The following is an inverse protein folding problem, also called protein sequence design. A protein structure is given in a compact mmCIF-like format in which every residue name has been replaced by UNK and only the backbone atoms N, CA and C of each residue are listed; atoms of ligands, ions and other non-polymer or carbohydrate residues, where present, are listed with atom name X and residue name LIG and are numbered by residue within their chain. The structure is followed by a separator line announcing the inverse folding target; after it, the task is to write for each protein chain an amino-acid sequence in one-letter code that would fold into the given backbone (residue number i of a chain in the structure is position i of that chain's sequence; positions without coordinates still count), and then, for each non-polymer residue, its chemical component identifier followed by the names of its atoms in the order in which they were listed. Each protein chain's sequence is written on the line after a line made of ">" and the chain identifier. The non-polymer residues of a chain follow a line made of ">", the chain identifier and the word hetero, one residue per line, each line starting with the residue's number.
data_IF_612589450035
#
_entry.id   IF_612589450035
#
_cell.length_a   1.000
_cell.length_b   1.000
_cell.length_c   1.000
_cell.angle_alpha   90.00
_cell.angle_beta   90.00
_cell.angle_gamma   90.00
#
_symmetry.space_group_name_H-M   'P 1'
#
loop_
_entity.id
_entity.type
_entity.pdbx_description
1 polymer ?
#
# COMPACT_ATOMS: atom_id res chain seq x y z
N UNK A 1 23.24 -29.39 2.67
CA UNK A 1 23.00 -27.85 3.26
C UNK A 1 22.30 -27.57 3.45
N UNK A 2 21.28 -27.48 4.52
CA UNK A 2 20.35 -26.30 4.27
C UNK A 2 21.40 -25.23 4.49
N UNK A 3 21.02 -24.13 3.58
CA UNK A 3 20.93 -22.56 3.73
C UNK A 3 20.83 -21.76 4.63
N UNK A 4 20.95 -22.09 5.85
CA UNK A 4 21.00 -21.07 7.10
C UNK A 4 21.08 -19.81 7.24
N UNK A 5 19.76 -19.01 6.40
CA UNK A 5 19.66 -17.75 5.83
C UNK A 5 19.94 -17.04 7.11
N UNK A 6 20.87 -16.42 7.16
CA UNK A 6 21.48 -15.37 8.18
C UNK A 6 21.10 -14.04 8.16
N UNK A 7 20.18 -13.59 8.88
CA UNK A 7 19.68 -12.43 8.85
C UNK A 7 20.36 -11.79 10.00
N UNK A 8 20.13 -10.43 9.92
CA UNK A 8 20.78 -9.61 10.79
C UNK A 8 20.15 -8.29 10.99
N UNK A 9 19.69 -7.55 12.33
CA UNK A 9 19.73 -6.35 12.28
C UNK A 9 19.90 -5.13 11.27
N UNK A 10 21.36 -5.24 11.16
CA UNK A 10 21.83 -4.66 9.89
C UNK A 10 21.19 -4.38 8.22
N UNK A 11 20.88 -5.85 8.19
CA UNK A 11 19.98 -6.06 7.12
C UNK A 11 18.75 -5.73 6.92
N UNK A 12 18.43 -5.95 8.06
CA UNK A 12 17.00 -5.12 8.01
C UNK A 12 16.88 -4.15 8.06
N UNK A 13 17.39 -2.68 8.83
CA UNK A 13 17.49 -1.06 8.71
C UNK A 13 18.05 -0.95 7.12
N UNK A 14 19.09 -1.72 6.35
CA UNK A 14 19.37 -1.37 4.95
C UNK A 14 17.96 -1.43 4.22
N UNK A 15 17.28 -2.59 4.27
CA UNK A 15 16.28 -3.22 3.64
C UNK A 15 14.79 -1.98 3.59
N UNK A 16 14.80 -1.24 5.11
CA UNK A 16 14.01 -0.46 5.04
C UNK A 16 14.37 1.13 4.98
N UNK A 17 15.46 1.64 5.29
CA UNK A 17 16.68 2.81 4.04
C UNK A 17 15.79 2.66 2.49
N UNK A 18 16.11 1.47 1.63
CA UNK A 18 15.97 1.06 0.68
C UNK A 18 14.38 1.71 0.26
N UNK A 19 13.24 1.34 1.37
CA UNK A 19 11.91 1.50 1.08
C UNK A 19 11.65 0.18 0.91
N UNK A 20 12.08 -1.03 1.13
CA UNK A 20 11.63 -2.46 0.85
C UNK A 20 11.00 -2.49 2.43
N UNK A 21 10.38 -2.08 2.93
CA UNK A 21 9.40 -2.12 4.53
C UNK A 21 9.29 -3.90 4.28
N UNK A 22 8.58 -4.16 3.65
CA UNK A 22 8.03 -5.99 3.61
C UNK A 22 9.00 -6.89 4.11
N UNK A 23 10.57 -6.81 3.18
CA UNK A 23 11.07 -7.01 3.33
C UNK A 23 12.11 -7.23 4.71
N UNK A 24 11.88 -5.99 5.08
CA UNK A 24 12.89 -5.50 6.19
C UNK A 24 11.49 -5.99 7.52
N UNK A 25 10.62 -5.89 7.49
CA UNK A 25 9.60 -6.68 8.30
C UNK A 25 9.67 -8.17 8.63
N UNK A 26 9.70 -8.76 7.58
CA UNK A 26 10.15 -9.63 7.18
C UNK A 26 11.44 -10.75 8.00
N UNK A 27 12.44 -9.86 7.91
CA UNK A 27 13.61 -10.27 8.73
C UNK A 27 13.21 -9.75 10.43
N UNK A 28 13.31 -8.94 10.47
CA UNK A 28 12.57 -8.26 11.97
C UNK A 28 11.87 -9.29 13.01
N UNK A 29 11.07 -9.84 11.97
CA UNK A 29 10.14 -10.96 12.44
C UNK A 29 10.75 -12.70 12.87
N UNK A 30 11.89 -12.53 11.47
CA UNK A 30 12.51 -14.07 11.78
C UNK A 30 13.80 -13.86 13.12
N UNK A 31 14.30 -12.70 13.32
CA UNK A 31 15.48 -12.30 14.57
C UNK A 31 14.28 -12.02 15.94
N UNK A 32 12.91 -11.93 15.75
CA UNK A 32 12.27 -11.95 16.91
C UNK A 32 11.72 -13.27 17.06
N UNK A 33 11.57 -13.94 16.47
CA UNK A 33 11.10 -15.52 16.56
C UNK A 33 12.35 -16.47 17.44
N UNK A 34 13.27 -15.37 17.33
CA UNK A 34 14.86 -16.44 17.84
C UNK A 34 15.06 -15.47 19.17
N UNK A 35 14.57 -14.15 19.72
CA UNK A 35 14.61 -13.37 20.93
C UNK A 35 13.79 -12.58 20.75
N UNK A 36 12.31 -12.71 21.23
CA UNK A 36 11.29 -12.22 21.43
C UNK A 36 11.06 -11.37 22.50
N UNK A 37 12.29 -10.81 22.80
CA UNK A 37 12.22 -9.66 24.24
C UNK A 37 13.19 -8.78 23.61
N UNK A 38 13.57 -8.15 22.30
CA UNK A 38 14.22 -7.83 22.33
C UNK A 38 13.67 -6.21 21.35
N UNK A 39 13.47 -5.91 22.52
CA UNK A 39 12.39 -4.21 22.30
C UNK A 39 13.18 -3.25 21.10
N UNK A 40 13.99 -3.52 21.11
CA UNK A 40 14.90 -2.65 19.99
C UNK A 40 14.47 -3.10 18.93
N UNK A 41 13.84 -4.34 18.33
CA UNK A 41 13.68 -4.75 17.07
C UNK A 41 11.63 -4.74 16.74
N UNK A 42 11.44 -5.04 18.41
CA UNK A 42 9.88 -4.62 18.34
C UNK A 42 9.33 -3.30 18.07
N UNK A 43 10.09 -2.18 18.07
CA UNK A 43 10.29 -0.78 17.95
C UNK A 43 10.11 -0.82 16.24
N UNK A 44 11.33 -1.04 15.80
CA UNK A 44 11.87 -0.90 14.34
C UNK A 44 10.99 -1.80 13.69
N UNK A 45 10.13 -2.75 13.91
CA UNK A 45 9.29 -3.28 13.33
C UNK A 45 7.85 -2.89 13.18
N UNK A 46 7.36 -2.03 14.52
CA UNK A 46 6.24 -1.52 14.46
C UNK A 46 6.44 -0.14 13.66
N UNK A 47 7.57 0.79 13.76
CA UNK A 47 7.88 1.95 13.30
C UNK A 47 7.52 1.68 11.08
N UNK A 48 8.13 0.45 10.89
CA UNK A 48 7.96 -0.08 9.66
C UNK A 48 6.28 -0.76 9.30
N UNK A 49 5.85 -1.11 10.39
CA UNK A 49 4.14 -1.77 9.69
C UNK A 49 3.22 0.09 9.76
N UNK A 50 3.73 0.99 10.93
CA UNK A 50 3.38 2.35 10.66
C UNK A 50 3.41 2.85 8.92
N UNK A 51 4.66 2.83 8.69
CA UNK A 51 4.95 3.64 7.32
C UNK A 51 3.98 3.00 6.21
N UNK A 52 4.39 1.85 6.22
CA UNK A 52 3.17 0.89 5.72
C UNK A 52 2.17 1.23 5.43
N UNK A 53 1.63 1.27 6.60
CA UNK A 53 -0.23 1.64 6.92
C UNK A 53 -0.49 2.62 6.16
N UNK A 54 0.15 4.03 6.80
CA UNK A 54 0.14 4.91 5.87
C UNK A 54 0.00 5.21 4.06
N UNK A 55 0.81 4.49 3.84
CA UNK A 55 0.80 4.24 2.18
C UNK A 55 0.23 3.60 1.39
N UNK A 56 -0.27 2.53 2.33
CA UNK A 56 -1.48 1.63 1.87
C UNK A 56 -2.84 2.49 1.71
N UNK A 57 -2.52 3.25 2.97
CA UNK A 57 -4.27 3.77 2.75
C UNK A 57 -4.56 5.42 2.01
N UNK A 58 -3.38 6.20 1.63
CA UNK A 58 -3.05 7.06 1.16
C UNK A 58 -3.69 6.48 -0.90
N UNK A 59 -2.43 5.56 -0.88
CA UNK A 59 -2.80 4.46 -2.45
C UNK A 59 -4.49 4.31 -2.32
N UNK A 60 -4.68 3.54 -1.58
CA UNK A 60 -6.33 3.31 -1.32
C UNK A 60 -7.18 4.78 -1.56
N UNK A 61 -7.40 5.43 -1.30
CA UNK A 61 -7.79 6.79 -1.18
C UNK A 61 -7.88 7.54 -2.25
N UNK A 62 -6.63 7.64 -2.39
CA UNK A 62 -6.14 8.27 -4.53
C UNK A 62 -7.11 7.05 -4.84
N UNK A 63 -6.95 5.82 -5.33
CA UNK A 63 -7.93 4.82 -6.13
C UNK A 63 -9.26 5.45 -6.13
N UNK A 64 -10.21 5.30 -5.08
CA UNK A 64 -11.13 5.12 -4.94
C UNK A 64 -11.65 6.54 -5.38
N UNK A 65 -10.98 7.66 -4.98
CA UNK A 65 -11.70 9.40 -5.56
C UNK A 65 -11.11 8.86 -6.96
N UNK A 66 -10.29 8.58 -7.71
CA UNK A 66 -10.03 8.32 -9.07
C UNK A 66 -11.88 7.65 -9.95
N UNK A 67 -12.03 6.74 -9.42
CA UNK A 67 -12.58 5.90 -9.40
C UNK A 67 -14.31 6.38 -9.31
N UNK A 68 -14.34 7.50 -8.39
CA UNK A 68 -15.61 8.14 -8.58
C UNK A 68 -15.78 9.21 -8.91
N UNK A 69 -14.54 10.14 -9.73
CA UNK A 69 -14.26 10.82 -10.60
C UNK A 69 -14.76 10.14 -11.72
N UNK A 70 -14.01 8.94 -12.42
CA UNK A 70 -14.73 8.37 -13.29
C UNK A 70 -16.35 7.86 -13.37
N UNK A 71 -17.01 7.42 -12.73
CA UNK A 71 -17.95 7.50 -12.43
C UNK A 71 -19.10 8.35 -12.47
N UNK A 72 -18.83 9.33 -11.82
CA UNK A 72 -19.77 11.04 -12.04
C UNK A 72 -19.42 11.49 -13.15
N UNK A 73 -18.42 11.26 -14.01
CA UNK A 73 -18.04 11.30 -15.74
C UNK A 73 -18.67 11.09 -16.35
N UNK A 74 -18.75 9.27 -16.56
CA UNK A 74 -19.44 8.68 -17.06
C UNK A 74 -20.81 9.03 -17.32
N UNK A 75 -21.54 8.58 -15.57
CA UNK A 75 -22.80 9.38 -15.55
C UNK A 75 -23.70 10.59 -16.04
N UNK A 76 -22.09 11.32 -16.08
CA UNK A 76 -22.59 12.96 -16.51
C UNK A 76 -22.60 13.09 -17.99
N UNK A 77 -21.65 11.92 -19.02
CA UNK A 77 -21.68 11.91 -20.20
C UNK A 77 -23.49 11.38 -20.63
N UNK A 78 -23.71 10.38 -19.68
CA UNK A 78 -24.67 9.64 -19.98
C UNK A 78 -25.97 10.21 -20.09
N UNK A 79 -26.12 10.82 -19.36
CA UNK A 79 -27.30 12.49 -19.27
C UNK A 79 -27.18 13.20 -20.46
N UNK A 80 -26.08 13.90 -20.62
CA UNK A 80 -25.74 14.50 -21.89
C UNK A 80 -25.88 13.35 -22.85
N UNK A 81 -25.82 12.35 -23.40
CA UNK A 81 -26.35 11.83 -24.82
C UNK A 81 -27.81 11.32 -24.98
N UNK A 82 -28.62 11.69 -23.65
CA UNK A 82 -29.80 11.35 -23.84
C UNK A 82 -30.58 12.60 -23.79
N UNK A 83 -29.94 13.41 -23.61
CA UNK A 83 -30.46 14.92 -23.67
C UNK A 83 -30.18 15.18 -25.14
N UNK A 84 -29.04 14.94 -26.26
CA UNK A 84 -28.75 15.11 -27.39
C UNK A 84 -29.80 14.28 -28.12
N UNK A 85 -30.36 12.93 -27.94
CA UNK A 85 -30.73 12.45 -28.38
C UNK A 85 -33.06 12.97 -28.26
N UNK A 86 -32.79 13.49 -27.59
CA UNK A 86 -34.08 14.05 -27.41
C UNK A 86 -34.36 15.50 -28.32
N UNK A 87 -33.22 16.16 -28.21
CA UNK A 87 -32.84 17.55 -29.18
C UNK A 87 -32.97 17.16 -30.77
N UNK A 88 -31.65 15.84 -30.83
CA UNK A 88 -32.25 15.48 -32.50
C UNK A 88 -33.32 14.63 -32.94
N UNK A 89 -34.02 14.12 -32.03
CA UNK A 89 -35.42 13.83 -32.21
C UNK A 89 -36.94 14.62 -32.56
N UNK A 90 -36.45 16.10 -32.38
CA UNK A 90 -37.03 17.06 -32.55
C UNK A 90 -37.00 17.79 -33.79
N UNK A 91 -36.26 17.17 -35.07
CA UNK A 91 -36.23 17.61 -36.23
C UNK A 91 -36.92 16.34 -37.15
#
# INVERSE_FOLDING_TARGET
>A
MKDDVFYTRTMAKVYAGQGNLGKAAEIYNYLLKKDPGRQDLIDALSEIESKGFDKDRENLFFLFSEWIDLLLKYNGMQKLNKLKSYIDGEK
#
